data_IF_259206588578
#
_entry.id   IF_259206588578
#
_cell.length_a   1.000
_cell.length_b   1.000
_cell.length_c   1.000
_cell.angle_alpha   90.00
_cell.angle_beta   90.00
_cell.angle_gamma   90.00
#
_symmetry.space_group_name_H-M   'P 1'
#
loop_
_entity.id
_entity.type
_entity.pdbx_description
1 polymer ?
#
# COMPACT_ATOMS: atom_id res chain seq x y z
N UNK A 1 -9.39 8.96 -4.29
CA UNK A 1 -10.16 8.21 -3.25
C UNK A 1 -9.33 8.10 -1.78
N UNK A 2 -10.35 8.44 -0.58
CA UNK A 2 -9.66 7.44 0.59
C UNK A 2 -10.12 6.61 0.99
N UNK A 3 -9.72 5.27 1.15
CA UNK A 3 -9.88 3.93 1.75
C UNK A 3 -10.11 4.15 3.17
N UNK A 4 -11.14 3.57 3.73
CA UNK A 4 -11.35 3.84 5.33
C UNK A 4 -11.90 2.85 5.41
N UNK A 5 -11.88 2.18 7.06
CA UNK A 5 -12.92 1.17 7.49
C UNK A 5 -14.30 1.89 8.30
N UNK A 6 -14.86 0.82 9.08
CA UNK A 6 -15.70 1.90 10.30
C UNK A 6 -14.68 2.07 11.76
N UNK A 7 -14.81 3.62 12.02
CA UNK A 7 -14.50 3.52 13.29
C UNK A 7 -15.20 3.02 14.02
N UNK A 8 -14.97 2.89 15.57
CA UNK A 8 -15.72 2.90 17.05
C UNK A 8 -16.35 4.05 17.57
N UNK A 9 -16.08 5.24 16.73
CA UNK A 9 -16.71 6.32 17.28
C UNK A 9 -18.12 6.95 16.44
N UNK A 10 -19.23 6.45 16.62
CA UNK A 10 -20.22 7.18 15.64
C UNK A 10 -20.35 8.69 15.35
N UNK A 11 -19.89 9.55 16.40
CA UNK A 11 -19.65 11.06 15.84
C UNK A 11 -18.36 10.94 14.79
N UNK A 12 -17.62 10.23 14.74
CA UNK A 12 -16.50 10.50 13.73
C UNK A 12 -17.12 9.45 12.53
N UNK A 13 -17.94 8.34 12.70
CA UNK A 13 -18.93 8.20 11.28
C UNK A 13 -19.68 8.83 10.66
N UNK A 14 -20.50 9.77 11.44
CA UNK A 14 -21.14 10.89 11.27
C UNK A 14 -20.78 11.60 9.93
N UNK A 15 -19.82 12.25 10.61
CA UNK A 15 -18.91 13.05 10.51
C UNK A 15 -18.26 12.81 8.73
N UNK A 16 -18.08 11.45 8.59
CA UNK A 16 -17.24 10.91 7.41
C UNK A 16 -18.53 10.94 6.26
N UNK A 17 -19.77 10.62 6.74
CA UNK A 17 -20.77 10.54 5.85
C UNK A 17 -20.99 11.50 5.56
N UNK A 18 -21.10 12.59 5.77
CA UNK A 18 -21.02 14.22 5.81
C UNK A 18 -20.04 14.69 4.88
N UNK A 19 -19.20 14.31 4.81
CA UNK A 19 -17.85 14.29 3.95
C UNK A 19 -17.86 13.79 3.16
N UNK A 20 -18.00 12.46 3.15
CA UNK A 20 -18.44 11.80 1.54
C UNK A 20 -19.69 12.27 0.96
N UNK A 21 -20.65 13.02 1.35
CA UNK A 21 -21.86 13.61 0.97
C UNK A 21 -21.21 14.87 0.22
N UNK A 22 -20.74 15.30 0.17
CA UNK A 22 -19.36 16.94 -0.01
C UNK A 22 -18.97 16.75 -0.39
N UNK A 23 -17.75 15.56 -0.94
CA UNK A 23 -16.40 15.04 -1.92
C UNK A 23 -16.48 13.98 -2.85
N UNK A 24 -17.50 13.34 -2.11
CA UNK A 24 -17.56 11.96 -3.13
C UNK A 24 -16.33 10.70 -2.69
N UNK A 25 -15.58 11.07 -2.53
CA UNK A 25 -14.16 10.43 -2.58
C UNK A 25 -14.00 9.38 -1.94
N UNK A 26 -14.71 8.92 -0.81
CA UNK A 26 -14.48 7.92 0.15
C UNK A 26 -14.88 6.47 -0.35
N UNK A 27 -13.99 5.82 -0.07
CA UNK A 27 -14.27 4.50 -0.26
C UNK A 27 -14.13 3.33 1.10
N UNK A 28 -15.00 2.90 1.47
CA UNK A 28 -15.63 2.64 2.72
C UNK A 28 -15.78 1.16 3.09
N UNK A 29 -14.40 0.24 3.43
CA UNK A 29 -14.86 -1.20 3.63
C UNK A 29 -15.51 -1.54 5.09
N UNK A 30 -16.08 -3.14 5.12
CA UNK A 30 -16.50 -3.28 6.12
C UNK A 30 -15.80 -4.20 7.03
N UNK A 31 -14.57 -3.50 8.01
CA UNK A 31 -14.12 -3.75 8.62
C UNK A 31 -13.94 -2.55 9.59
N UNK A 32 -13.14 -3.00 10.83
CA UNK A 32 -12.86 -2.00 11.97
C UNK A 32 -11.44 -1.46 10.74
N UNK A 33 -11.33 -0.22 11.20
CA UNK A 33 -10.20 0.22 10.66
C UNK A 33 -9.70 0.53 11.76
N UNK A 34 -8.10 -0.21 11.59
CA UNK A 34 -6.81 0.43 12.92
C UNK A 34 -5.67 -0.59 11.97
N UNK A 35 -4.14 0.26 12.65
CA UNK A 35 -3.30 -0.49 12.24
C UNK A 35 -3.07 -2.35 11.78
N UNK A 36 -4.08 -3.20 12.85
CA UNK A 36 -3.60 -4.27 13.14
C UNK A 36 -4.29 -4.69 11.07
N UNK A 37 -5.51 -3.73 11.27
CA UNK A 37 -6.52 -4.39 9.96
C UNK A 37 -6.28 -3.82 8.71
N UNK A 38 -5.09 -3.01 8.99
CA UNK A 38 -4.81 -2.65 7.47
C UNK A 38 -4.27 -3.46 5.72
N UNK A 39 -4.12 -4.80 6.11
CA UNK A 39 -4.33 -5.68 5.07
C UNK A 39 -6.13 -5.86 4.53
N UNK A 40 -6.52 -5.87 5.55
CA UNK A 40 -8.40 -5.59 5.05
C UNK A 40 -8.64 -4.54 4.43
N UNK A 41 -7.72 -3.46 4.54
CA UNK A 41 -8.14 -2.24 3.96
C UNK A 41 -7.51 -2.09 2.69
N UNK A 42 -6.22 -3.11 2.61
CA UNK A 42 -5.75 -2.90 1.08
C UNK A 42 -6.57 -4.14 0.22
N UNK A 43 -7.15 -5.51 1.11
CA UNK A 43 -8.08 -6.12 -0.04
C UNK A 43 -9.13 -5.50 -0.57
N UNK A 44 -9.90 -4.64 0.32
CA UNK A 44 -10.97 -3.87 0.05
C UNK A 44 -10.25 -2.86 -0.64
N UNK A 45 -9.40 -2.29 -0.73
CA UNK A 45 -8.83 -1.34 -1.91
C UNK A 45 -8.96 -2.18 -3.41
N UNK A 46 -8.01 -3.22 -2.97
CA UNK A 46 -8.34 -3.98 -4.69
C UNK A 46 -9.42 -4.22 -5.09
N UNK A 47 -10.24 -4.96 -4.30
CA UNK A 47 -11.69 -5.48 -4.72
C UNK A 47 -12.42 -4.01 -5.51
N UNK A 48 -12.21 -2.86 -4.59
CA UNK A 48 -12.70 -1.64 -5.40
C UNK A 48 -12.38 -1.38 -6.81
N UNK A 49 -11.12 -1.42 -6.53
CA UNK A 49 -10.17 -1.27 -8.05
C UNK A 49 -10.21 -1.96 -8.83
N UNK A 50 -10.51 -3.23 -8.85
CA UNK A 50 -11.20 -4.48 -9.63
C UNK A 50 -12.41 -3.86 -10.28
N UNK A 51 -13.35 -4.00 -9.44
CA UNK A 51 -15.07 -3.80 -9.82
C UNK A 51 -15.15 -2.23 -10.45
N UNK A 52 -14.38 -1.56 -9.81
CA UNK A 52 -14.42 0.08 -10.27
C UNK A 52 -13.49 1.07 -11.05
N UNK A 53 -12.71 0.71 -11.30
CA UNK A 53 -11.84 1.29 -11.83
C UNK A 53 -10.53 -0.23 -13.07
N UNK A 54 -11.31 -0.91 -13.87
CA UNK A 54 -10.11 -2.15 -14.40
C UNK A 54 -9.62 -1.17 -15.71
N UNK A 55 -9.50 0.15 -16.41
CA UNK A 55 -9.23 0.21 -17.39
C UNK A 55 -7.60 0.98 -16.35
N UNK A 56 -7.86 1.79 -15.07
CA UNK A 56 -6.15 1.93 -14.58
C UNK A 56 -4.93 1.30 -15.26
N UNK A 57 -4.45 2.29 -15.65
CA UNK A 57 -3.15 1.86 -15.87
C UNK A 57 -2.41 1.88 -14.78
N UNK A 58 -2.27 2.41 -13.73
CA UNK A 58 -1.12 2.27 -12.90
C UNK A 58 -2.42 2.59 -11.70
N UNK A 59 -1.85 2.44 -10.18
CA UNK A 59 -2.82 2.31 -8.85
C UNK A 59 -1.14 2.93 -8.22
N UNK A 60 -1.83 3.73 -7.88
CA UNK A 60 -0.68 4.68 -6.49
C UNK A 60 -1.50 4.06 -4.87
N UNK A 61 -0.74 3.35 -4.42
CA UNK A 61 -1.00 3.30 -2.92
C UNK A 61 -0.24 4.09 -2.17
N UNK A 62 -0.72 4.99 -1.19
CA UNK A 62 0.07 5.67 -0.69
C UNK A 62 -0.34 6.15 0.61
N UNK A 63 0.27 6.35 2.04
CA UNK A 63 -0.52 6.99 3.29
C UNK A 63 -0.60 7.97 3.22
N UNK A 64 -1.39 8.94 4.24
CA UNK A 64 -1.93 10.10 4.36
C UNK A 64 -1.06 11.07 5.22
N UNK A 65 0.71 10.76 5.44
CA UNK A 65 1.35 11.14 5.80
C UNK A 65 2.56 11.31 5.02
N UNK A 66 2.08 11.18 3.87
CA UNK A 66 3.07 10.93 2.51
C UNK A 66 2.91 12.37 1.64
N UNK A 67 3.85 13.15 0.91
CA UNK A 67 4.22 13.93 0.04
C UNK A 67 4.42 13.22 -0.72
N UNK A 68 3.96 13.49 -2.23
CA UNK A 68 3.74 12.57 -3.72
C UNK A 68 3.98 14.03 -4.52
N UNK A 69 5.38 13.65 -5.45
CA UNK A 69 5.70 15.01 -6.65
C UNK A 69 4.78 14.12 -7.68
N UNK A 70 3.55 14.28 -7.84
CA UNK A 70 2.99 13.68 -9.18
C UNK A 70 3.57 14.14 -10.22
N UNK A 71 4.02 15.10 -10.77
CA UNK A 71 4.57 15.19 -12.34
C UNK A 71 5.48 14.68 -12.77
N UNK A 72 6.32 14.85 -11.17
CA UNK A 72 7.82 13.33 -11.44
C UNK A 72 7.45 12.14 -11.37
N UNK A 73 6.05 11.55 -10.77
CA UNK A 73 5.60 10.23 -10.81
C UNK A 73 5.14 9.65 -12.01
N UNK A 74 4.13 10.85 -13.03
CA UNK A 74 3.69 10.58 -14.16
C UNK A 74 4.98 10.53 -14.72
N UNK A 75 6.19 11.76 -15.09
CA UNK A 75 7.33 10.97 -16.17
C UNK A 75 7.89 9.74 -15.80
N UNK A 76 7.92 9.47 -14.23
CA UNK A 76 8.53 7.76 -13.81
C UNK A 76 7.53 7.04 -14.82
N UNK A 77 6.55 6.96 -14.39
CA UNK A 77 5.58 6.22 -15.54
C UNK A 77 5.26 5.90 -16.81
N UNK A 78 5.87 6.88 -17.22
CA UNK A 78 5.52 7.05 -18.86
C UNK A 78 6.58 6.39 -19.91
N UNK A 79 7.71 6.17 -19.09
CA UNK A 79 9.14 5.13 -19.54
C UNK A 79 8.86 3.96 -18.82
N UNK A 80 7.34 3.56 -18.28
CA UNK A 80 7.50 2.12 -17.80
C UNK A 80 7.18 1.30 -18.77
N UNK A 81 7.53 -0.14 -19.55
CA UNK A 81 6.87 -0.90 -19.87
C UNK A 81 6.15 -2.14 -19.46
N UNK A 82 7.05 -2.52 -18.25
CA UNK A 82 6.46 -3.65 -17.47
C UNK A 82 4.95 -3.67 -17.19
N UNK A 83 4.13 -4.79 -17.87
CA UNK A 83 2.84 -5.22 -18.13
C UNK A 83 2.81 -5.37 -16.26
N UNK A 84 3.31 -6.25 -15.82
CA UNK A 84 2.95 -6.60 -14.02
C UNK A 84 3.97 -6.81 -13.05
N UNK A 85 4.04 -5.64 -12.87
CA UNK A 85 4.67 -5.01 -11.64
C UNK A 85 4.70 -4.28 -10.83
N UNK A 86 5.43 -3.67 -9.44
CA UNK A 86 4.90 -3.32 -8.40
C UNK A 86 6.57 -2.22 -8.32
N UNK A 87 6.28 -1.05 -7.82
CA UNK A 87 7.04 -0.29 -7.81
C UNK A 87 7.06 0.66 -6.72
N UNK A 88 8.43 0.74 -6.14
CA UNK A 88 8.44 1.35 -5.28
C UNK A 88 10.03 0.99 -3.98
N UNK A 89 10.17 1.11 -2.81
CA UNK A 89 10.87 1.33 -1.92
C UNK A 89 11.26 -0.14 -1.59
N UNK A 90 11.79 -1.08 -2.76
CA UNK A 90 12.12 -2.36 -2.04
C UNK A 90 12.88 -2.92 -0.85
N UNK A 91 12.34 -3.53 -0.41
CA UNK A 91 12.78 -4.13 1.22
C UNK A 91 13.39 -5.55 0.44
N UNK A 92 14.74 -6.45 1.28
CA UNK A 92 15.03 -7.15 1.00
C UNK A 92 15.83 -8.02 2.01
N UNK A 93 15.66 -9.45 2.34
CA UNK A 93 15.93 -9.86 3.30
C UNK A 93 16.03 -9.58 5.16
N UNK A 94 14.46 -9.08 4.74
CA UNK A 94 14.41 -8.73 6.15
C UNK A 94 13.29 -9.54 6.89
N UNK A 95 13.63 -9.81 8.23
CA UNK A 95 12.95 -10.69 8.76
C UNK A 95 11.83 -10.05 9.58
N UNK A 96 10.88 -11.22 9.95
CA UNK A 96 9.80 -11.17 10.83
C UNK A 96 9.98 -10.73 12.17
N UNK A 97 9.72 -10.02 12.96
CA UNK A 97 10.16 -9.41 14.50
C UNK A 97 9.16 -10.46 15.33
N UNK A 98 10.32 -10.81 16.11
CA UNK A 98 9.58 -12.00 16.72
C UNK A 98 8.98 -11.62 18.46
N UNK A 99 9.37 -9.79 18.68
CA UNK A 99 9.29 -9.37 20.02
C UNK A 99 7.62 -9.06 19.93
N UNK A 100 6.52 -9.49 20.68
CA UNK A 100 5.19 -9.41 20.98
C UNK A 100 4.92 -7.81 21.35
N UNK A 101 5.90 -7.38 21.96
CA UNK A 101 5.73 -5.64 22.37
C UNK A 101 5.73 -4.84 20.77
N UNK A 102 6.75 -5.41 19.85
CA UNK A 102 6.64 -4.39 18.60
C UNK A 102 5.37 -4.21 17.59
N UNK A 103 4.72 -3.35 17.46
CA UNK A 103 4.05 -3.00 16.32
C UNK A 103 3.99 -4.21 15.28
N UNK A 104 5.20 -4.74 15.10
CA UNK A 104 5.93 -5.55 13.74
C UNK A 104 5.75 -6.83 14.16
N UNK A 105 5.23 -7.34 15.18
CA UNK A 105 5.46 -8.22 15.37
C UNK A 105 4.85 -9.42 14.68
N UNK A 106 5.25 -10.81 14.41
CA UNK A 106 4.75 -11.98 13.36
C UNK A 106 4.81 -13.07 14.13
N UNK A 107 4.12 -13.78 14.48
CA UNK A 107 4.29 -14.83 15.35
C UNK A 107 5.17 -16.62 14.43
N UNK A 108 5.66 -16.91 15.58
CA UNK A 108 6.82 -17.93 14.47
C UNK A 108 5.65 -18.94 13.70
N UNK A 109 4.21 -19.37 14.44
CA UNK A 109 3.22 -20.50 13.58
C UNK A 109 2.76 -19.67 12.53
N UNK A 110 2.50 -18.80 12.59
CA UNK A 110 1.60 -17.65 11.51
C UNK A 110 2.96 -17.39 10.66
N UNK A 111 4.36 -17.10 10.54
CA UNK A 111 5.33 -17.29 9.07
C UNK A 111 6.24 -18.17 9.86
N UNK A 112 6.80 -19.14 9.57
CA UNK A 112 7.57 -20.29 9.82
C UNK A 112 8.70 -19.45 9.45
N UNK A 113 9.14 -19.10 8.07
CA UNK A 113 10.14 -18.82 7.51
C UNK A 113 10.91 -17.50 7.99
N UNK A 114 12.29 -17.77 8.05
CA UNK A 114 13.17 -16.82 8.77
C UNK A 114 13.42 -15.14 8.11
N UNK A 115 12.83 -15.07 6.67
CA UNK A 115 13.07 -14.63 6.12
C UNK A 115 11.65 -14.14 4.98
N UNK A 116 10.83 -12.65 4.87
CA UNK A 116 10.36 -12.24 4.13
C UNK A 116 11.14 -12.32 2.58
N UNK A 117 9.65 -12.97 1.93
CA UNK A 117 9.33 -12.67 0.61
C UNK A 117 10.49 -10.76 0.42
N UNK A 118 10.71 -10.70 -0.61
CA UNK A 118 11.06 -8.73 -1.14
C UNK A 118 9.98 -8.83 -1.01
N UNK A 119 9.71 -7.37 -0.99
CA UNK A 119 7.93 -6.39 -0.54
C UNK A 119 8.58 -4.86 -0.68
N UNK A 120 7.66 -4.24 -1.03
CA UNK A 120 7.57 -2.73 -1.53
C UNK A 120 7.37 -2.57 -0.09
N UNK A 121 7.55 -1.63 0.85
CA UNK A 121 7.52 -1.06 1.45
C UNK A 121 6.23 -0.40 1.53
N UNK A 122 5.57 -0.07 3.04
CA UNK A 122 4.33 0.32 3.20
C UNK A 122 3.75 1.93 2.81
N UNK A 123 4.17 2.51 3.00
CA UNK A 123 4.56 3.86 2.69
C UNK A 123 3.63 4.69 0.88
N UNK A 124 4.57 3.88 0.44
CA UNK A 124 4.12 4.48 -0.81
C UNK A 124 4.46 3.17 -2.06
N UNK A 125 3.77 2.87 -2.98
CA UNK A 125 4.10 1.75 -3.97
C UNK A 125 2.99 1.92 -5.58
N UNK A 126 3.58 1.90 -5.96
CA UNK A 126 3.01 1.45 -7.56
C UNK A 126 2.78 0.51 -8.28
N UNK A 127 1.69 -0.07 -8.49
CA UNK A 127 0.90 -0.94 -9.14
C UNK A 127 0.66 -0.95 -10.57
N UNK A 128 1.06 -1.74 -11.51
CA UNK A 128 0.58 -1.99 -12.59
C UNK A 128 -1.08 -2.18 -12.65
N UNK A 129 -2.05 -2.03 -13.49
CA UNK A 129 -3.86 -1.69 -12.92
C UNK A 129 -3.58 -3.65 -13.62
N UNK A 130 -2.98 -3.95 -14.01
CA UNK A 130 -3.48 -5.34 -14.73
C UNK A 130 -2.83 -6.19 -13.67
N UNK A 131 -2.35 -6.27 -12.97
CA UNK A 131 -2.41 -6.88 -11.60
C UNK A 131 -3.45 -7.19 -10.38
N UNK A 132 -4.00 -6.13 -10.41
CA UNK A 132 -4.98 -5.90 -9.70
C UNK A 132 -5.80 -7.05 -9.20
N UNK A 133 -6.37 -7.56 -10.08
CA UNK A 133 -7.46 -8.62 -10.55
C UNK A 133 -6.62 -10.21 -9.36
N UNK A 134 -5.82 -9.98 -10.16
CA UNK A 134 -4.82 -11.57 -9.53
C UNK A 134 -4.43 -10.77 -8.07
N UNK A 135 -3.83 -10.01 -7.45
CA UNK A 135 -3.63 -9.75 -6.32
C UNK A 135 -4.83 -9.62 -5.28
N UNK A 136 -6.53 -9.21 -6.06
CA UNK A 136 -7.40 -9.34 -5.30
C UNK A 136 -7.84 -10.56 -4.52
N UNK A 137 -7.97 -11.64 -5.97
CA UNK A 137 -8.13 -12.74 -6.36
C UNK A 137 -7.67 -14.00 -5.23
N UNK A 138 -6.00 -13.69 -5.24
CA UNK A 138 -5.05 -14.27 -4.96
C UNK A 138 -4.89 -13.86 -2.99
N UNK A 139 -5.43 -12.90 -2.63
CA UNK A 139 -5.21 -12.60 -1.35
C UNK A 139 -6.52 -12.73 -0.77
N UNK A 140 -7.64 -13.12 -1.26
CA UNK A 140 -8.90 -13.96 -0.51
C UNK A 140 -8.49 -15.79 -0.22
N UNK A 141 -7.26 -16.20 -0.53
CA UNK A 141 -6.65 -17.54 -0.27
C UNK A 141 -5.62 -17.45 0.08
N UNK A 142 -5.40 -16.79 0.43
CA UNK A 142 -3.44 -16.80 1.13
C UNK A 142 -3.91 -16.82 2.94
N UNK A 143 -3.09 -17.06 3.67
CA UNK A 143 -3.08 -17.13 5.10
C UNK A 143 -2.91 -15.61 5.17
N UNK A 144 -3.82 -14.94 5.81
CA UNK A 144 -3.70 -13.26 6.05
C UNK A 144 -2.39 -12.85 7.26
N UNK A 145 -1.94 -12.04 6.86
CA UNK A 145 -0.78 -11.63 7.49
C UNK A 145 -0.81 -9.69 7.90
N UNK A 146 -0.82 -9.39 9.21
CA UNK A 146 -1.49 -7.55 9.29
C UNK A 146 -0.80 -7.05 8.87
N UNK A 147 0.53 -7.31 8.55
CA UNK A 147 1.76 -6.27 7.64
C UNK A 147 1.72 -6.45 6.28
N UNK A 148 0.48 -5.61 6.03
CA UNK A 148 -0.18 -5.23 4.58
C UNK A 148 1.20 -5.19 3.45
N UNK A 149 1.86 -4.49 3.73
CA UNK A 149 3.03 -4.39 2.39
C UNK A 149 4.11 -5.77 2.43
N UNK A 150 3.90 -6.43 3.73
CA UNK A 150 4.67 -7.86 3.55
C UNK A 150 4.06 -8.73 2.68
N UNK A 151 2.44 -8.72 3.40
CA UNK A 151 1.42 -9.67 2.95
C UNK A 151 0.74 -9.71 0.87
N UNK A 152 0.63 -7.99 0.47
CA UNK A 152 0.88 -8.04 -0.29
C UNK A 152 1.38 -7.92 -1.60
N UNK A 153 2.49 -7.03 -1.01
CA UNK A 153 3.48 -6.97 -2.17
C UNK A 153 4.74 -7.94 -2.29
N UNK A 154 4.72 -8.67 -0.72
CA UNK A 154 5.37 -9.99 -0.76
C UNK A 154 5.06 -10.95 -1.22
N UNK A 155 4.15 -11.50 0.20
CA UNK A 155 3.36 -13.16 -0.25
C UNK A 155 2.52 -13.24 -1.39
N UNK A 156 1.83 -12.71 -1.61
CA UNK A 156 0.79 -12.44 -2.33
C UNK A 156 1.34 -12.42 -4.20
N UNK A 157 2.15 -11.17 -4.31
CA UNK A 157 2.82 -10.92 -5.39
C UNK A 157 4.19 -11.98 -5.92
N UNK A 158 4.92 -12.73 -5.15
CA UNK A 158 5.28 -13.51 -4.95
C UNK A 158 5.15 -14.88 -5.61
N UNK A 159 3.90 -15.08 -4.60
CA UNK A 159 2.75 -16.55 -5.24
C UNK A 159 2.61 -16.06 -6.62
N UNK A 160 2.01 -15.05 -7.51
CA UNK A 160 1.96 -14.56 -8.89
C UNK A 160 3.13 -14.54 -9.54
N UNK A 161 4.15 -14.56 -9.29
CA UNK A 161 5.75 -14.25 -10.00
C UNK A 161 5.34 -12.75 -10.46
N UNK A 162 4.61 -12.20 -10.01
CA UNK A 162 5.05 -10.24 -9.71
C UNK A 162 6.11 -9.85 -9.35
N UNK A 163 6.76 -9.10 -10.82
CA UNK A 163 7.98 -8.28 -10.54
C UNK A 163 7.97 -7.14 -9.07
N UNK A 164 8.53 -6.98 -8.09
CA UNK A 164 9.02 -5.82 -7.20
C UNK A 164 10.32 -5.04 -8.21
N UNK A 165 10.16 -3.97 -8.62
CA UNK A 165 11.43 -2.79 -9.10
C UNK A 165 11.67 -1.65 -7.74
N UNK A 166 12.55 -2.11 -7.79
CA UNK A 166 13.35 -0.73 -6.58
C UNK A 166 13.18 0.57 -7.09
N UNK A 167 12.84 1.96 -6.67
CA UNK A 167 12.78 3.18 -7.07
C UNK A 167 13.35 3.58 -5.75
N UNK A 168 14.58 4.54 -6.37
CA UNK A 168 15.01 5.21 -5.65
C UNK A 168 14.67 6.29 -4.51
N UNK A 169 13.35 7.37 -5.60
CA UNK A 169 12.86 7.94 -5.41
C UNK A 169 11.60 8.16 -4.52
N UNK A 170 11.50 6.91 -4.18
CA UNK A 170 10.37 6.73 -2.93
C UNK A 170 10.95 6.26 -1.72
N UNK A 171 10.67 7.57 -1.25
CA UNK A 171 11.62 8.04 0.46
C UNK A 171 11.12 7.94 1.58
N UNK A 172 10.92 6.65 1.93
CA UNK A 172 10.47 6.14 3.38
C UNK A 172 11.06 7.04 4.89
N UNK A 173 11.79 8.29 4.66
CA UNK A 173 12.32 9.37 5.58
C UNK A 173 12.39 10.20 5.45
N UNK A 174 12.01 11.26 6.59
CA UNK A 174 12.07 12.98 6.66
C UNK A 174 12.86 13.16 5.62
N UNK A 175 12.76 14.13 4.70
CA UNK A 175 14.12 15.01 4.42
C UNK A 175 13.98 16.15 4.43
N UNK A 176 14.82 17.52 4.08
CA UNK A 176 14.39 18.49 4.85
C UNK A 176 13.51 18.74 3.32
N UNK A 177 12.42 19.64 3.56
CA UNK A 177 11.39 20.29 2.44
C UNK A 177 12.24 21.21 2.10
N UNK A 178 13.08 21.57 1.22
CA UNK A 178 13.52 22.11 0.07
C UNK A 178 13.15 21.80 -1.54
N UNK A 179 13.18 22.87 -2.40
CA UNK A 179 12.62 22.79 -3.48
C UNK A 179 13.83 21.64 -4.26
N UNK A 180 15.13 21.43 -3.95
CA UNK A 180 15.87 20.91 -4.65
C UNK A 180 15.68 19.03 -4.08
N UNK A 181 15.64 19.05 -3.17
CA UNK A 181 15.15 17.61 -2.20
C UNK A 181 13.79 17.02 -2.92
N UNK A 182 13.03 17.56 -2.36
CA UNK A 182 11.46 17.81 -3.52
C UNK A 182 11.31 17.03 -4.97
N UNK A 183 12.21 18.01 -5.75
CA UNK A 183 12.35 17.86 -7.48
C UNK A 183 12.50 16.52 -7.66
N UNK A 184 13.19 15.82 -6.34
CA UNK A 184 14.48 14.50 -7.27
C UNK A 184 13.57 13.39 -6.01
N UNK A 185 12.70 13.89 -5.48
CA UNK A 185 12.28 12.54 -4.70
C UNK A 185 10.70 12.45 -5.31
N UNK A 186 9.84 11.32 -5.85
CA UNK A 186 8.68 10.62 -6.27
C UNK A 186 7.51 10.61 -4.53
N UNK A 187 8.80 10.68 -3.95
CA UNK A 187 7.59 10.20 -2.67
C UNK A 187 8.11 10.12 -1.52
N UNK A 188 7.75 10.89 -0.30
CA UNK A 188 8.52 11.48 0.67
C UNK A 188 7.55 11.50 2.33
N UNK A 189 7.88 10.53 3.10
CA UNK A 189 7.23 9.98 4.37
C UNK A 189 7.61 10.73 5.48
N UNK A 190 6.27 11.42 6.16
CA UNK A 190 6.53 12.48 7.84
C UNK A 190 6.75 13.55 7.41
N UNK A 191 5.74 14.43 6.40
CA UNK A 191 5.65 15.30 6.06
C UNK A 191 4.51 15.89 7.17
N UNK A 192 4.76 16.89 8.37
CA UNK A 192 3.89 17.57 9.19
C UNK A 192 3.91 19.27 8.58
#
# INVERSE_FOLDING_TARGET
AFVLGRGTNETVNEALSQENFMYGDLIRGNFIDSYNNLTLKTISSLEWIDQHCPRAQYILKTDDDMFINVPKLLKFLDKRKEKRAIYGRLAKKWKPVRNKKSKYYVATDQFPAAVFPSFTTGPAYVMTGSIVHDLYVRSLTTVYLKLEDVFATGIVAQSLGIERLHVNEFVNRRISFNPCNIRNAISVHMIK
#
